data_IF_153599192923
#
_entry.id   IF_153599192923
#
_cell.length_a   1.000
_cell.length_b   1.000
_cell.length_c   1.000
_cell.angle_alpha   90.00
_cell.angle_beta   90.00
_cell.angle_gamma   90.00
#
_symmetry.space_group_name_H-M   'P 1'
#
loop_
_entity.id
_entity.type
_entity.pdbx_description
1 polymer ?
#
# COMPACT_ATOMS: atom_id res chain seq x y z
N UNK A 1 4.01 16.51 -29.00
CA UNK A 1 2.66 17.01 -27.66
C UNK A 1 2.79 15.21 -27.08
N UNK A 2 2.89 14.20 -27.32
CA UNK A 2 2.63 12.91 -27.05
C UNK A 2 3.62 12.67 -25.93
N UNK A 3 5.26 12.96 -26.19
CA UNK A 3 5.99 12.68 -25.18
C UNK A 3 6.03 13.69 -23.95
N UNK A 4 5.41 14.55 -24.06
CA UNK A 4 4.92 15.66 -23.11
C UNK A 4 3.77 14.66 -22.14
N UNK A 5 2.84 13.93 -22.75
CA UNK A 5 1.54 13.24 -22.12
C UNK A 5 2.25 12.24 -21.21
N UNK A 6 3.46 11.57 -21.96
CA UNK A 6 3.71 10.35 -21.02
C UNK A 6 4.86 10.97 -19.82
N UNK A 7 5.93 11.89 -19.88
CA UNK A 7 6.27 12.26 -18.63
C UNK A 7 5.25 13.03 -17.95
N UNK A 8 4.07 13.38 -18.02
CA UNK A 8 3.24 13.89 -17.53
C UNK A 8 2.67 12.94 -16.46
N UNK A 9 2.34 11.39 -17.31
CA UNK A 9 1.57 10.10 -16.57
C UNK A 9 2.94 9.54 -15.78
N UNK A 10 4.12 9.80 -16.11
CA UNK A 10 5.41 8.92 -15.12
C UNK A 10 5.86 10.10 -13.87
N UNK A 11 5.56 11.24 -13.80
CA UNK A 11 5.79 12.09 -12.58
C UNK A 11 4.60 12.26 -11.53
N UNK A 12 3.28 12.14 -12.35
CA UNK A 12 2.17 11.83 -11.27
C UNK A 12 2.05 10.37 -10.72
N UNK A 13 2.18 8.77 -11.39
CA UNK A 13 2.03 7.87 -10.95
C UNK A 13 3.70 7.97 -9.89
N UNK A 14 4.74 8.96 -9.87
CA UNK A 14 5.95 8.86 -9.02
C UNK A 14 5.17 9.56 -7.80
N UNK A 15 4.46 10.77 -7.91
CA UNK A 15 4.21 11.43 -6.90
C UNK A 15 3.03 10.86 -6.23
N UNK A 16 2.59 10.02 -6.60
CA UNK A 16 1.25 9.45 -6.20
C UNK A 16 1.86 8.46 -5.16
N UNK A 17 2.62 7.55 -5.74
CA UNK A 17 3.68 6.45 -4.90
C UNK A 17 4.44 6.87 -3.92
N UNK A 18 5.00 8.27 -4.26
CA UNK A 18 5.94 8.71 -2.79
C UNK A 18 4.70 9.53 -2.19
N UNK A 19 3.64 10.13 -2.23
CA UNK A 19 2.67 10.61 -1.32
C UNK A 19 1.76 9.46 -0.65
N UNK A 20 1.90 8.18 -0.93
CA UNK A 20 1.37 7.48 -0.21
C UNK A 20 2.10 7.07 0.87
N UNK A 21 3.37 6.64 0.08
CA UNK A 21 4.42 6.15 1.28
C UNK A 21 4.78 7.32 2.13
N UNK A 22 4.47 8.88 2.34
CA UNK A 22 4.51 9.59 3.35
C UNK A 22 3.17 9.31 4.22
N UNK A 23 1.95 9.12 3.64
CA UNK A 23 0.74 9.07 4.13
C UNK A 23 0.95 8.06 5.42
N UNK A 24 1.39 6.48 4.48
CA UNK A 24 1.98 5.67 5.34
C UNK A 24 3.02 5.49 6.75
N UNK A 25 3.59 6.32 6.45
CA UNK A 25 4.21 6.53 7.70
C UNK A 25 3.64 7.58 8.39
N UNK A 26 2.90 8.74 8.28
CA UNK A 26 2.05 9.31 9.45
C UNK A 26 0.68 8.24 9.59
N UNK A 27 0.98 7.04 9.36
CA UNK A 27 -0.37 6.19 9.49
C UNK A 27 -2.18 6.11 9.12
N UNK A 28 -1.65 7.05 7.89
CA UNK A 28 -2.86 7.77 8.04
C UNK A 28 -3.50 6.64 6.79
N UNK A 29 -4.71 5.89 7.41
CA UNK A 29 -4.97 4.71 6.19
C UNK A 29 -5.83 5.54 5.19
N UNK A 30 -7.09 6.01 5.31
CA UNK A 30 -7.67 6.63 4.38
C UNK A 30 -6.98 7.71 2.70
N UNK A 31 -6.06 8.14 3.46
CA UNK A 31 -5.20 8.97 2.54
C UNK A 31 -3.86 8.50 2.06
N UNK A 32 -3.59 7.27 2.24
CA UNK A 32 -2.62 6.17 1.79
C UNK A 32 -3.46 5.40 0.61
N UNK A 33 -4.62 4.87 1.41
CA UNK A 33 -5.56 3.97 0.36
C UNK A 33 -5.61 5.50 -0.92
N UNK A 34 -6.28 6.58 -0.83
CA UNK A 34 -6.79 7.43 -2.25
C UNK A 34 -5.25 7.54 -3.01
N UNK A 35 -4.38 8.03 -2.84
CA UNK A 35 -2.76 8.21 -3.29
C UNK A 35 -2.89 6.72 -3.86
N UNK A 36 -2.86 5.52 -3.45
CA UNK A 36 -2.31 4.58 -4.00
C UNK A 36 -3.37 3.89 -5.35
N UNK A 37 -4.46 3.93 -4.89
CA UNK A 37 -5.72 4.22 -5.86
C UNK A 37 -5.52 5.10 -6.95
N UNK A 38 -4.76 6.06 -6.88
CA UNK A 38 -4.65 7.26 -7.94
C UNK A 38 -3.26 6.65 -8.48
N UNK A 39 -2.42 6.11 -7.83
CA UNK A 39 -0.95 5.86 -8.72
C UNK A 39 -2.15 4.55 -9.47
N UNK A 40 -2.38 3.55 -8.87
CA UNK A 40 -3.05 2.69 -9.97
C UNK A 40 -3.87 2.84 -11.03
N UNK A 41 -5.02 3.86 -11.19
CA UNK A 41 -5.63 4.33 -11.86
C UNK A 41 -4.88 4.79 -13.04
N UNK A 42 -3.66 5.56 -12.63
CA UNK A 42 -2.87 6.05 -13.87
C UNK A 42 -1.82 5.02 -14.29
N UNK A 43 -1.38 3.82 -13.75
CA UNK A 43 -0.46 3.19 -14.40
C UNK A 43 -1.53 1.99 -15.04
N UNK A 44 -2.51 1.73 -14.81
CA UNK A 44 -3.51 1.13 -15.81
C UNK A 44 -3.82 1.84 -17.33
N UNK A 45 -3.98 3.43 -16.91
CA UNK A 45 -4.03 4.14 -17.99
C UNK A 45 -3.02 4.22 -19.23
N UNK A 46 -1.49 4.38 -18.18
CA UNK A 46 -0.38 4.42 -19.32
C UNK A 46 -0.41 2.68 -19.99
N UNK A 47 -0.91 1.60 -19.21
CA UNK A 47 -0.61 0.31 -19.60
C UNK A 47 -1.28 -0.06 -21.10
N UNK A 48 -2.58 0.51 -20.71
CA UNK A 48 -3.28 0.72 -22.12
C UNK A 48 -3.02 1.24 -23.17
N UNK A 49 -2.43 2.37 -22.66
CA UNK A 49 -1.51 3.18 -24.30
C UNK A 49 -0.37 2.42 -24.49
N UNK A 50 0.49 1.87 -23.70
CA UNK A 50 1.25 1.09 -24.56
C UNK A 50 0.97 -0.21 -25.15
N UNK A 51 0.06 -1.01 -24.76
CA UNK A 51 -0.72 -1.98 -25.27
C UNK A 51 -1.10 -1.37 -26.80
N UNK A 52 -2.06 -0.89 -26.70
CA UNK A 52 -2.29 0.24 -28.00
C UNK A 52 -1.64 0.95 -29.28
N UNK A 53 -0.13 0.85 -28.70
CA UNK A 53 1.47 0.85 -29.55
C UNK A 53 1.59 -0.05 -30.01
N UNK A 54 1.37 -1.51 -29.57
CA UNK A 54 2.21 -2.77 -29.87
C UNK A 54 1.37 -3.72 -31.20
N UNK A 55 -0.23 -3.14 -30.59
CA UNK A 55 -0.84 -3.69 -31.58
C UNK A 55 -0.81 -3.12 -33.05
N UNK A 56 0.09 -2.19 -33.40
CA UNK A 56 -0.12 -2.02 -34.43
C UNK A 56 1.34 -2.19 -35.49
N UNK A 57 2.01 -2.95 -34.77
CA UNK A 57 3.46 -3.54 -35.02
C UNK A 57 3.11 -5.61 -35.55
N UNK A 58 1.98 -5.71 -35.40
CA UNK A 58 1.28 -7.12 -35.64
C UNK A 58 1.36 -7.01 -37.35
N UNK A 59 1.85 -6.52 -38.30
CA UNK A 59 2.10 -6.20 -39.71
C UNK A 59 2.81 -7.77 -40.05
N UNK A 60 2.45 -8.89 -40.16
CA UNK A 60 3.23 -9.96 -40.42
C UNK A 60 5.03 -10.02 -40.51
N UNK A 61 4.88 -11.05 -39.67
CA UNK A 61 6.27 -12.01 -39.25
C UNK A 61 7.08 -12.17 -38.13
N UNK A 62 6.45 -11.56 -36.61
CA UNK A 62 7.30 -11.92 -35.72
C UNK A 62 7.10 -12.81 -34.28
N UNK A 63 6.80 -14.42 -34.82
CA UNK A 63 6.95 -15.10 -33.92
C UNK A 63 7.93 -15.42 -33.24
N UNK A 64 9.43 -15.20 -33.63
CA UNK A 64 10.72 -15.05 -33.05
C UNK A 64 11.38 -14.04 -32.19
N UNK A 65 10.39 -12.77 -32.35
CA UNK A 65 11.41 -11.90 -30.84
C UNK A 65 10.06 -11.37 -30.55
N UNK A 66 9.72 -12.66 -29.12
CA UNK A 66 8.90 -12.03 -27.93
C UNK A 66 10.10 -11.51 -26.96
N UNK A 67 10.42 -10.51 -27.09
CA UNK A 67 10.79 -9.55 -25.81
C UNK A 67 9.73 -8.53 -26.02
N UNK A 68 8.68 -8.61 -25.83
CA UNK A 68 7.40 -7.22 -25.66
C UNK A 68 7.96 -6.72 -24.25
N UNK A 69 8.95 -6.42 -23.73
CA UNK A 69 9.36 -6.08 -22.85
C UNK A 69 8.98 -4.08 -22.83
N UNK A 70 7.92 -4.12 -21.46
CA UNK A 70 7.10 -2.86 -21.07
C UNK A 70 8.68 -2.19 -20.02
N UNK A 71 8.78 -1.06 -20.99
CA UNK A 71 9.75 -0.10 -20.27
C UNK A 71 10.38 -0.52 -19.17
N UNK A 72 11.34 -0.34 -18.94
CA UNK A 72 11.67 -0.98 -17.66
C UNK A 72 11.29 -0.09 -16.52
N UNK A 73 11.36 1.71 -16.52
CA UNK A 73 10.70 2.18 -15.69
C UNK A 73 9.34 2.12 -15.41
N UNK A 74 8.18 1.58 -16.13
CA UNK A 74 7.07 1.24 -15.76
C UNK A 74 7.26 -0.49 -15.16
N UNK A 75 7.95 -0.80 -15.67
CA UNK A 75 8.46 -2.21 -14.75
C UNK A 75 8.40 -1.88 -13.34
N UNK A 76 9.47 -1.17 -13.37
CA UNK A 76 10.15 -0.48 -11.50
C UNK A 76 8.76 0.00 -10.87
N UNK A 77 7.89 1.19 -11.63
CA UNK A 77 6.81 1.62 -11.45
C UNK A 77 5.37 0.50 -10.68
N UNK A 78 5.35 -0.22 -11.64
CA UNK A 78 4.65 -1.44 -11.17
C UNK A 78 5.46 -2.15 -9.72
N UNK A 79 6.95 -2.69 -9.84
CA UNK A 79 7.11 -3.42 -8.28
C UNK A 79 7.32 -2.22 -7.29
N UNK A 80 7.35 -1.27 -7.46
CA UNK A 80 7.02 -0.05 -6.35
C UNK A 80 5.41 -0.15 -5.76
N UNK A 81 4.76 -0.09 -6.96
CA UNK A 81 3.38 -0.29 -6.17
C UNK A 81 3.00 -1.23 -5.61
N UNK A 82 3.62 -2.31 -6.09
CA UNK A 82 3.31 -3.69 -5.67
C UNK A 82 4.03 -3.61 -4.29
N UNK A 83 5.04 -3.69 -4.19
CA UNK A 83 6.07 -2.96 -2.46
C UNK A 83 5.18 -2.33 -1.69
N UNK A 84 4.54 -1.02 -2.46
CA UNK A 84 3.78 -0.65 -1.38
C UNK A 84 2.07 -0.81 -0.74
N UNK A 85 1.54 -1.47 -1.42
CA UNK A 85 0.38 -2.37 -1.16
C UNK A 85 0.52 -3.09 -0.61
N UNK A 86 1.89 -3.84 -0.43
CA UNK A 86 1.79 -5.06 0.54
C UNK A 86 2.55 -4.44 2.15
N UNK A 87 3.04 -2.80 2.02
CA UNK A 87 3.47 -2.00 3.59
C UNK A 87 2.07 -1.53 4.34
N UNK A 88 1.37 -0.76 2.79
CA UNK A 88 0.27 -0.68 3.12
C UNK A 88 -1.07 -1.75 3.94
N UNK A 89 -0.94 -3.05 3.69
CA UNK A 89 -1.35 -4.13 3.76
C UNK A 89 -1.11 -4.87 5.30
N UNK A 90 0.15 -4.82 5.20
CA UNK A 90 0.57 -5.07 6.64
C UNK A 90 0.02 -3.47 7.84
N UNK A 91 0.66 -2.85 7.42
CA UNK A 91 0.15 -1.25 8.25
C UNK A 91 -1.10 -1.02 8.68
N UNK A 92 -1.86 -1.45 7.75
CA UNK A 92 -3.41 -1.02 8.13
C UNK A 92 -4.22 -2.59 7.86
N UNK A 93 -3.39 -3.93 8.49
CA UNK A 93 -4.02 -5.71 8.33
C UNK A 93 -5.38 -5.64 9.79
N UNK A 94 -5.27 -4.90 10.76
CA UNK A 94 -6.61 -4.74 11.00
C UNK A 94 -7.93 -3.69 10.56
N UNK A 95 -7.83 -2.69 9.92
CA UNK A 95 -8.87 -2.28 9.56
C UNK A 95 -9.21 -2.97 8.51
N UNK A 96 -8.23 -3.53 7.55
CA UNK A 96 -8.35 -4.09 6.02
C UNK A 96 -9.29 -5.27 6.61
N UNK A 97 -8.79 -5.86 7.65
CA UNK A 97 -9.70 -7.27 8.25
C UNK A 97 -11.38 -6.98 8.58
N UNK A 98 -11.25 -5.92 8.67
CA UNK A 98 -12.35 -5.68 9.50
C UNK A 98 -13.44 -5.11 8.29
N UNK A 99 -12.97 -4.61 7.14
CA UNK A 99 -13.49 -3.95 6.10
C UNK A 99 -13.57 -5.03 4.92
N UNK A 100 -13.15 -6.12 4.62
CA UNK A 100 -12.81 -6.89 4.17
C UNK A 100 -13.47 -8.51 4.16
N UNK A 101 -14.41 -8.87 3.51
CA UNK A 101 -14.84 -10.21 3.66
C UNK A 101 -14.02 -11.31 3.82
N UNK A 102 -13.35 -11.37 2.93
CA UNK A 102 -12.22 -11.96 2.39
C UNK A 102 -10.72 -11.73 1.99
N UNK A 103 -10.20 -11.45 3.57
CA UNK A 103 -9.08 -11.07 4.04
C UNK A 103 -7.78 -12.18 3.05
N UNK A 104 -8.17 -13.86 3.32
CA UNK A 104 -7.39 -14.15 2.71
C UNK A 104 -7.33 -14.22 0.86
N UNK A 105 -8.30 -13.94 0.45
CA UNK A 105 -7.88 -13.69 -1.30
C UNK A 105 -7.97 -12.68 -1.74
N UNK A 106 -7.93 -11.11 -0.71
CA UNK A 106 -6.64 -10.15 -0.94
C UNK A 106 -5.37 -10.42 -0.39
N UNK A 107 -4.93 -11.20 0.64
CA UNK A 107 -3.40 -11.38 0.86
C UNK A 107 -3.27 -12.60 -0.37
N UNK A 108 -3.76 -12.76 -0.97
CA UNK A 108 -3.10 -13.72 -1.99
C UNK A 108 -2.63 -13.33 -3.06
N UNK A 109 -2.97 -11.90 -3.64
CA UNK A 109 -3.34 -10.97 -4.72
C UNK A 109 -1.72 -10.08 -4.41
N UNK A 110 -1.20 -10.09 -3.03
CA UNK A 110 0.11 -9.15 -2.89
C UNK A 110 1.00 -10.08 -3.06
N UNK A 111 2.20 -8.69 -3.69
CA UNK A 111 3.57 -9.53 -4.24
C UNK A 111 4.04 -10.11 -2.73
N UNK A 112 3.94 -9.27 -1.74
CA UNK A 112 4.34 -10.42 -0.19
C UNK A 112 3.51 -10.07 0.68
N UNK A 113 2.90 -10.95 1.16
CA UNK A 113 1.82 -10.89 2.86
C UNK A 113 3.38 -11.27 3.75
N UNK A 114 3.11 -10.02 4.50
CA UNK A 114 4.21 -9.69 5.56
C UNK A 114 3.53 -10.11 6.48
N UNK A 115 2.16 -10.32 6.65
CA UNK A 115 1.53 -10.90 8.05
C UNK A 115 1.47 -12.24 7.94
N UNK A 116 1.29 -13.02 7.37
CA UNK A 116 1.55 -14.56 6.89
C UNK A 116 3.05 -14.41 7.50
N UNK A 117 3.94 -13.92 6.81
CA UNK A 117 5.16 -14.02 7.02
C UNK A 117 5.92 -14.18 8.39
N UNK A 118 5.13 -13.33 9.34
CA UNK A 118 5.45 -12.49 10.53
C UNK A 118 4.83 -13.51 11.55
N UNK A 119 3.56 -14.12 11.26
CA UNK A 119 2.68 -15.17 12.01
C UNK A 119 3.14 -16.85 11.82
N UNK A 120 4.29 -16.14 10.73
CA UNK A 120 4.88 -18.15 10.41
C UNK A 120 6.30 -18.20 11.26
N UNK A 121 6.61 -16.81 11.28
CA UNK A 121 8.01 -16.54 11.54
C UNK A 121 7.93 -16.72 13.56
N UNK A 122 6.82 -16.32 13.93
CA UNK A 122 6.12 -16.68 15.15
C UNK A 122 6.35 -18.06 15.59
N UNK A 123 5.90 -18.20 14.91
CA UNK A 123 5.51 -20.18 15.24
C UNK A 123 6.29 -20.78 15.00
N UNK A 124 7.15 -20.07 13.93
CA UNK A 124 8.89 -21.34 13.82
C UNK A 124 9.95 -20.96 15.06
N UNK A 125 9.86 -19.77 15.54
CA UNK A 125 10.49 -20.10 16.52
C UNK A 125 9.92 -19.48 17.84
N UNK A 126 9.05 -20.18 18.32
CA UNK A 126 7.86 -20.23 19.26
C UNK A 126 8.40 -18.62 20.07
N UNK A 127 7.91 -17.58 19.62
CA UNK A 127 7.98 -16.43 19.73
C UNK A 127 7.01 -15.82 20.54
N UNK A 128 6.67 -15.50 22.21
CA UNK A 128 5.62 -15.30 22.51
C UNK A 128 4.66 -13.70 22.14
N UNK A 129 5.59 -13.05 21.18
CA UNK A 129 4.66 -12.24 20.11
C UNK A 129 5.81 -11.49 19.48
N UNK A 130 5.10 -11.04 18.26
CA UNK A 130 5.67 -9.93 17.42
C UNK A 130 5.14 -8.85 17.10
N UNK A 131 5.54 -8.07 17.18
CA UNK A 131 4.84 -6.23 17.83
C UNK A 131 5.32 -5.71 16.54
N UNK A 132 3.81 -4.91 15.81
CA UNK A 132 4.53 -3.47 15.18
C UNK A 132 4.07 -2.63 16.27
N UNK A 133 5.22 -1.74 16.64
CA UNK A 133 4.92 -0.11 17.05
C UNK A 133 4.56 0.75 16.23
N UNK A 134 3.82 1.71 16.48
CA UNK A 134 4.40 3.11 15.47
C UNK A 134 4.52 3.91 17.01
N UNK A 135 5.06 4.76 16.52
CA UNK A 135 5.61 6.27 17.22
C UNK A 135 4.83 7.33 17.22
N UNK A 136 3.92 7.29 17.83
CA UNK A 136 2.83 8.77 17.87
C UNK A 136 3.45 9.98 18.46
N UNK A 137 4.58 10.21 19.05
CA UNK A 137 5.07 11.16 20.04
C UNK A 137 5.03 12.67 19.75
N UNK A 138 5.77 12.44 18.51
CA UNK A 138 5.94 13.53 17.44
C UNK A 138 4.73 13.99 16.87
N UNK A 139 3.77 13.57 16.35
CA UNK A 139 2.10 14.26 15.84
C UNK A 139 1.05 14.28 16.55
N UNK A 140 1.25 16.07 15.91
CA UNK A 140 0.29 16.55 16.90
C UNK A 140 -0.86 16.21 16.77
N UNK A 141 -1.56 15.86 15.38
CA UNK A 141 -2.31 15.57 14.64
C UNK A 141 -2.78 13.79 14.29
N UNK A 142 -2.13 13.44 15.18
CA UNK A 142 -2.69 11.33 15.36
C UNK A 142 -3.50 11.90 16.28
N UNK A 143 -4.92 10.83 15.05
CA UNK A 143 -6.12 10.93 15.60
C UNK A 143 -6.28 9.24 15.84
N UNK A 144 -5.47 7.99 15.13
CA UNK A 144 -5.34 6.53 15.09
C UNK A 144 -5.52 6.15 13.51
N UNK A 145 -5.72 4.70 13.16
CA UNK A 145 -5.82 4.62 12.01
C UNK A 145 -7.36 4.06 11.24
N UNK A 146 -8.06 5.02 12.28
CA UNK A 146 -9.36 5.21 11.61
C UNK A 146 -9.63 5.66 10.72
N UNK A 147 -10.86 6.23 10.25
CA UNK A 147 -11.57 7.01 9.36
C UNK A 147 -12.01 8.26 10.54
N UNK A 148 -11.36 9.40 10.65
CA UNK A 148 -12.20 10.66 11.55
C UNK A 148 -12.73 11.81 11.22
N UNK A 149 -13.55 12.13 11.37
CA UNK A 149 -14.18 13.27 10.81
C UNK A 149 -13.21 14.39 11.25
N UNK A 150 -13.50 15.35 9.59
CA UNK A 150 -12.44 16.18 9.71
C UNK A 150 -12.57 17.11 10.80
N UNK A 151 -13.59 17.49 11.72
CA UNK A 151 -14.30 18.45 12.72
C UNK A 151 -14.20 17.89 13.73
N UNK A 152 -13.58 16.53 14.72
CA UNK A 152 -13.63 16.41 15.23
C UNK A 152 -12.41 16.77 16.06
N UNK A 153 -12.60 17.12 17.17
CA UNK A 153 -11.12 17.79 18.43
C UNK A 153 -10.69 16.06 18.43
N UNK A 154 -9.46 16.07 18.38
CA UNK A 154 -8.29 15.32 18.91
C UNK A 154 -7.89 15.61 20.08
N UNK A 155 -7.67 14.89 21.48
CA UNK A 155 -6.74 15.11 22.19
C UNK A 155 -5.55 14.75 22.49
N UNK A 156 -4.65 15.15 22.65
CA UNK A 156 -3.03 15.40 22.49
C UNK A 156 -3.29 14.00 23.22
N UNK A 157 -2.56 12.97 22.50
CA UNK A 157 -2.35 11.76 23.39
C UNK A 157 -0.95 11.67 24.05
N UNK A 158 -1.09 11.35 25.24
CA UNK A 158 0.15 11.23 26.34
C UNK A 158 0.57 9.96 26.93
N UNK A 159 2.03 9.78 26.88
CA UNK A 159 2.72 9.14 27.66
C UNK A 159 2.75 7.45 26.78
N UNK A 160 2.29 6.31 27.56
CA UNK A 160 1.85 5.08 26.41
C UNK A 160 1.40 5.26 25.44
N UNK A 161 -0.06 5.68 25.53
CA UNK A 161 -0.76 6.19 24.13
C UNK A 161 -0.03 6.53 22.84
N UNK A 162 1.00 6.86 22.93
CA UNK A 162 1.92 7.67 22.14
C UNK A 162 2.62 6.22 21.30
N UNK A 163 2.29 5.00 21.81
CA UNK A 163 2.99 3.74 20.99
C UNK A 163 1.94 2.73 20.79
N UNK A 164 1.49 2.93 19.88
CA UNK A 164 -0.22 2.10 19.58
C UNK A 164 0.12 1.05 18.92
N UNK A 165 -0.23 -0.56 19.26
CA UNK A 165 0.37 -1.72 18.24
C UNK A 165 -0.32 -1.96 16.96
N UNK A 166 0.43 -1.56 16.25
CA UNK A 166 -0.32 -1.72 14.25
C UNK A 166 -0.50 -3.18 14.29
N UNK A 167 0.88 -4.04 14.29
CA UNK A 167 0.17 -5.39 14.28
C UNK A 167 0.78 -5.93 15.38
N UNK A 168 -0.32 -7.18 15.88
CA UNK A 168 0.06 -8.16 16.30
C UNK A 168 0.10 -9.33 16.31
N UNK A 169 1.22 -10.82 16.52
CA UNK A 169 0.86 -12.28 16.79
C UNK A 169 1.35 -12.57 17.65
N UNK A 170 0.67 -13.37 18.45
CA UNK A 170 -0.76 -13.55 18.35
C UNK A 170 -1.56 -12.00 18.22
N UNK A 171 -2.60 -12.21 17.72
CA UNK A 171 -3.85 -11.62 17.84
C UNK A 171 -4.16 -11.21 19.00
N UNK A 172 -3.74 -9.47 19.75
CA UNK A 172 -4.49 -9.56 21.08
C UNK A 172 -5.87 -8.69 21.18
N UNK A 173 -6.73 -9.66 21.20
CA UNK A 173 -8.04 -9.06 21.47
C UNK A 173 -7.92 -8.58 23.38
N UNK A 174 -7.63 -7.52 22.84
CA UNK A 174 -7.67 -6.13 24.10
C UNK A 174 -7.66 -4.30 23.72
N UNK A 175 -7.13 -4.08 22.27
CA UNK A 175 -6.95 -2.87 22.33
C UNK A 175 -8.10 -2.26 20.60
N UNK A 176 -8.65 -2.52 21.28
CA UNK A 176 -10.50 -1.79 20.55
C UNK A 176 -10.63 -0.72 21.18
N UNK A 177 -9.64 0.37 20.69
CA UNK A 177 -10.11 1.86 21.37
C UNK A 177 -11.52 1.99 21.67
N UNK A 178 -12.57 2.44 22.72
CA UNK A 178 -13.81 2.52 22.39
C UNK A 178 -14.02 3.90 21.99
N UNK A 179 -15.10 3.72 21.21
CA UNK A 179 -15.52 4.74 19.62
C UNK A 179 -15.33 6.19 20.53
#
# INVERSE_FOLDING_TARGET
MHRRQNLGLECEILTHLLRSQLEMQMWRFLQSLMQLHGAHTRITAWERTLQNRESWKLGFGATFLKTNQLPALFQWLLKLKAAFVSKFSLYFYSTLAQQTQDMKMFTNKLTTDYYHKIQSFQRRNDAVAVLLVFDAHELEDYAGPGYHHPDKVTEPVHDLECYPIVVSCPVVSGFIAPH
#
